data_IF_750498054411
#
_entry.id   IF_750498054411
#
_cell.length_a   1.000
_cell.length_b   1.000
_cell.length_c   1.000
_cell.angle_alpha   90.00
_cell.angle_beta   90.00
_cell.angle_gamma   90.00
#
_symmetry.space_group_name_H-M   'P 1'
#
loop_
_entity.id
_entity.type
_entity.pdbx_description
1 polymer ?
#
# COMPACT_ATOMS: atom_id res chain seq x y z
N UNK A 1 25.83 4.36 -15.02
CA UNK A 1 25.72 2.63 -14.08
C UNK A 1 25.37 3.31 -13.05
N UNK A 2 24.47 3.27 -12.20
CA UNK A 2 24.44 3.49 -10.58
C UNK A 2 22.72 3.08 -10.53
N UNK A 3 22.76 1.65 -9.35
CA UNK A 3 22.12 0.73 -9.29
C UNK A 3 21.30 1.02 -8.08
N UNK A 4 20.53 1.65 -7.42
CA UNK A 4 19.85 1.82 -6.63
C UNK A 4 18.97 0.16 -6.60
N UNK A 5 19.60 -0.45 -5.65
CA UNK A 5 18.74 -1.91 -5.25
C UNK A 5 18.70 -1.30 -3.48
N UNK A 6 17.57 -1.33 -3.37
CA UNK A 6 17.02 -1.56 -2.11
C UNK A 6 17.16 -3.02 -1.67
N UNK A 7 18.50 -3.78 -0.89
CA UNK A 7 18.66 -4.84 -0.65
C UNK A 7 17.52 -4.74 0.63
N UNK A 8 16.31 -5.44 1.08
CA UNK A 8 15.61 -5.79 2.04
C UNK A 8 16.42 -7.27 2.16
N UNK A 9 17.40 -7.30 3.30
CA UNK A 9 17.92 -9.04 3.24
C UNK A 9 16.94 -10.04 4.10
N UNK A 10 16.86 -10.94 2.62
CA UNK A 10 15.53 -11.55 3.18
C UNK A 10 16.42 -12.97 4.15
N UNK A 11 15.46 -13.11 5.33
CA UNK A 11 15.82 -13.95 6.13
C UNK A 11 16.11 -15.11 4.96
N UNK A 12 17.08 -16.08 5.14
CA UNK A 12 17.31 -17.44 3.92
C UNK A 12 16.24 -18.32 4.22
N UNK A 13 15.48 -18.53 5.58
CA UNK A 13 14.31 -19.26 5.85
C UNK A 13 12.79 -19.19 4.96
N UNK A 14 12.66 -18.04 3.98
CA UNK A 14 11.86 -17.37 3.52
C UNK A 14 12.34 -17.46 2.22
N UNK A 15 11.15 -18.54 1.42
CA UNK A 15 11.78 -18.97 -0.08
C UNK A 15 11.47 -17.04 -0.91
N UNK A 16 12.61 -17.68 -2.05
CA UNK A 16 12.90 -16.05 -2.21
C UNK A 16 11.28 -15.41 -3.01
N UNK A 17 10.41 -14.82 -2.73
CA UNK A 17 9.10 -14.44 -3.40
C UNK A 17 10.12 -13.41 -3.89
N UNK A 18 9.95 -13.62 -5.54
CA UNK A 18 10.62 -12.92 -6.73
C UNK A 18 10.53 -11.34 -6.52
N UNK A 19 11.60 -10.65 -6.73
CA UNK A 19 11.39 -9.20 -6.11
C UNK A 19 10.35 -8.82 -7.43
N UNK A 20 8.73 -8.50 -7.05
CA UNK A 20 8.37 -7.86 -8.03
C UNK A 20 9.13 -6.52 -8.54
N UNK A 21 9.19 -6.69 -9.59
CA UNK A 21 9.80 -5.77 -10.87
C UNK A 21 9.13 -4.90 -11.42
N UNK A 22 8.61 -3.90 -10.57
CA UNK A 22 7.66 -2.89 -10.87
C UNK A 22 8.02 -2.12 -11.95
N UNK A 23 9.54 -2.20 -12.31
CA UNK A 23 9.98 -1.54 -13.54
C UNK A 23 11.35 -1.87 -14.19
N UNK A 24 11.37 -2.98 -14.66
CA UNK A 24 12.33 -3.14 -15.68
C UNK A 24 12.70 -2.21 -16.30
N UNK A 25 14.11 -1.93 -15.51
CA UNK A 25 15.28 -0.88 -16.38
C UNK A 25 14.63 0.82 -15.89
N UNK A 26 14.00 0.58 -14.42
CA UNK A 26 13.76 2.14 -13.71
C UNK A 26 15.48 2.61 -13.48
N UNK A 27 15.86 4.03 -13.73
CA UNK A 27 17.23 4.86 -13.55
C UNK A 27 16.73 5.61 -12.81
N UNK A 28 16.99 5.84 -11.68
CA UNK A 28 17.09 7.27 -10.78
C UNK A 28 16.81 8.35 -11.35
N UNK A 29 15.37 9.24 -11.47
CA UNK A 29 16.32 10.53 -12.09
C UNK A 29 14.07 10.66 -13.49
N UNK A 30 14.38 9.27 -13.44
CA UNK A 30 12.84 9.42 -14.44
C UNK A 30 11.84 9.22 -13.55
N UNK A 31 10.41 10.01 -13.84
CA UNK A 31 9.36 9.36 -12.78
C UNK A 31 8.37 8.12 -13.19
N UNK A 32 8.30 7.68 -12.03
CA UNK A 32 7.24 6.06 -12.47
C UNK A 32 6.27 6.15 -13.25
N UNK A 33 5.80 7.12 -13.94
CA UNK A 33 4.47 7.25 -14.66
C UNK A 33 5.23 7.24 -16.05
N UNK A 34 6.34 7.44 -16.31
CA UNK A 34 6.92 7.83 -17.83
C UNK A 34 7.61 6.52 -18.02
N UNK A 35 7.95 5.81 -17.16
CA UNK A 35 8.52 4.46 -17.64
C UNK A 35 7.24 3.17 -17.80
N UNK A 36 5.65 2.93 -17.01
CA UNK A 36 4.77 2.20 -17.46
C UNK A 36 4.65 2.86 -19.24
N UNK A 37 4.37 3.84 -18.99
CA UNK A 37 4.02 4.43 -20.83
C UNK A 37 4.62 4.21 -21.53
N UNK A 38 6.12 3.57 -21.54
CA UNK A 38 6.61 3.50 -22.93
C UNK A 38 6.34 2.26 -23.81
N UNK A 39 6.46 1.31 -22.92
CA UNK A 39 6.13 -0.04 -23.32
C UNK A 39 4.52 -0.40 -23.75
N UNK A 40 3.58 0.16 -23.35
CA UNK A 40 1.93 -0.15 -23.56
C UNK A 40 1.48 1.38 -24.44
N UNK A 41 2.55 2.14 -24.73
CA UNK A 41 2.10 3.13 -25.89
C UNK A 41 2.66 2.81 -27.49
N UNK A 42 3.88 1.88 -27.28
CA UNK A 42 4.22 1.16 -28.73
C UNK A 42 3.23 0.53 -29.41
N UNK A 43 2.70 -0.38 -28.56
CA UNK A 43 1.46 -1.14 -29.45
C UNK A 43 -0.04 -0.84 -29.35
N UNK A 44 0.06 0.29 -28.70
CA UNK A 44 -1.60 1.42 -28.66
C UNK A 44 -1.51 2.80 -30.15
N UNK A 45 -0.13 2.78 -30.17
CA UNK A 45 0.16 3.45 -31.10
C UNK A 45 -0.13 3.33 -32.37
N UNK A 46 0.13 2.13 -32.38
CA UNK A 46 0.21 1.37 -33.97
C UNK A 46 -1.41 1.06 -34.68
N UNK A 47 -2.25 1.32 -33.36
CA UNK A 47 -3.76 1.07 -33.61
C UNK A 47 -4.96 2.45 -33.13
N UNK A 48 -3.74 3.62 -33.17
CA UNK A 48 -4.62 4.69 -33.03
C UNK A 48 -5.72 5.21 -34.12
N UNK A 49 -5.05 4.75 -35.20
CA UNK A 49 -5.55 5.18 -36.32
C UNK A 49 -7.33 4.37 -37.06
N UNK A 50 -7.17 3.13 -35.91
CA UNK A 50 -7.81 2.04 -36.32
C UNK A 50 -8.79 2.49 -34.81
N UNK A 51 -8.84 3.27 -33.43
CA UNK A 51 -9.10 2.31 -32.69
C UNK A 51 -10.88 3.31 -32.30
N UNK A 52 -11.72 2.61 -32.44
CA UNK A 52 -12.65 3.85 -32.85
C UNK A 52 -12.88 4.44 -31.43
N UNK A 53 -12.35 4.25 -29.79
CA UNK A 53 -12.91 4.59 -28.59
C UNK A 53 -11.95 6.08 -28.65
N UNK A 54 -10.62 6.49 -29.98
CA UNK A 54 -9.73 7.57 -29.88
C UNK A 54 -10.18 8.42 -31.35
N UNK A 55 -10.67 9.37 -30.25
CA UNK A 55 -10.79 10.91 -31.63
C UNK A 55 -9.91 12.05 -31.77
N UNK A 56 -9.53 12.70 -32.28
CA UNK A 56 -8.91 13.93 -32.32
C UNK A 56 -10.34 14.59 -33.16
N UNK A 57 -10.34 16.03 -31.69
CA UNK A 57 -10.79 17.27 -32.09
C UNK A 57 -10.81 18.19 -32.03
N UNK A 58 -10.42 19.05 -32.97
CA UNK A 58 -9.49 20.16 -33.22
C UNK A 58 -10.88 21.67 -32.34
N UNK A 59 -10.07 22.05 -30.98
CA UNK A 59 -10.59 23.19 -30.24
C UNK A 59 -9.43 24.13 -30.00
N UNK A 60 -10.13 25.19 -30.00
CA UNK A 60 -9.19 26.22 -30.23
C UNK A 60 -7.82 26.52 -31.03
N UNK A 61 -7.94 25.52 -32.09
CA UNK A 61 -7.01 25.82 -32.66
C UNK A 61 -5.77 24.64 -32.69
N UNK A 62 -6.33 24.14 -31.63
CA UNK A 62 -5.44 22.42 -31.38
C UNK A 62 -6.02 21.32 -30.88
N UNK A 63 -5.74 20.54 -31.75
CA UNK A 63 -5.89 18.94 -31.90
C UNK A 63 -6.27 18.29 -30.53
N UNK A 64 -6.83 17.72 -30.17
CA UNK A 64 -6.96 17.12 -28.84
C UNK A 64 -7.82 15.67 -28.53
N UNK A 65 -6.90 14.60 -28.22
CA UNK A 65 -7.70 13.47 -28.30
C UNK A 65 -8.74 13.29 -27.19
N UNK A 66 -9.70 12.97 -27.67
CA UNK A 66 -10.91 12.68 -27.31
C UNK A 66 -11.23 11.06 -26.93
N UNK A 67 -10.79 10.35 -25.84
CA UNK A 67 -11.26 9.11 -25.41
C UNK A 67 -12.56 9.00 -25.17
N UNK A 68 -13.43 8.31 -25.82
CA UNK A 68 -14.81 7.97 -25.58
C UNK A 68 -14.81 6.98 -24.42
N UNK A 69 -15.94 7.37 -23.57
CA UNK A 69 -16.07 6.92 -21.64
C UNK A 69 -16.13 5.32 -22.36
N UNK A 70 -15.44 4.49 -21.54
CA UNK A 70 -16.06 3.36 -21.64
C UNK A 70 -17.54 3.18 -20.98
N UNK A 71 -18.64 2.45 -21.55
CA UNK A 71 -19.91 2.05 -21.27
C UNK A 71 -19.89 1.52 -19.60
N UNK A 72 -21.01 2.08 -18.75
CA UNK A 72 -20.69 1.54 -17.77
C UNK A 72 -21.77 0.20 -17.86
N UNK A 73 -20.59 -0.94 -17.54
CA UNK A 73 -21.48 -2.51 -17.38
C UNK A 73 -22.59 -2.35 -16.53
N UNK A 74 -23.98 -2.62 -16.60
CA UNK A 74 -24.90 -2.67 -15.55
C UNK A 74 -24.30 -3.86 -14.75
N UNK A 75 -24.68 -3.72 -13.61
CA UNK A 75 -24.71 -4.80 -12.67
C UNK A 75 -25.46 -5.71 -12.59
N UNK A 76 -25.32 -6.77 -12.75
CA UNK A 76 -26.29 -8.17 -13.06
C UNK A 76 -27.23 -8.19 -11.77
N UNK A 77 -28.04 -8.74 -11.57
CA UNK A 77 -29.18 -9.09 -10.48
C UNK A 77 -28.33 -10.09 -9.86
N UNK A 78 -27.84 -10.86 -10.70
CA UNK A 78 -27.19 -11.73 -9.54
C UNK A 78 -25.76 -11.77 -8.45
N UNK A 79 -25.23 -10.52 -9.55
CA UNK A 79 -23.63 -9.91 -8.48
C UNK A 79 -24.29 -9.18 -7.37
N UNK A 80 -26.00 -8.50 -7.41
CA UNK A 80 -26.30 -7.46 -6.35
C UNK A 80 -26.80 -8.83 -5.36
N UNK A 81 -27.07 -9.95 -5.58
CA UNK A 81 -27.75 -10.81 -4.97
C UNK A 81 -26.74 -11.53 -4.29
N UNK A 82 -25.63 -11.74 -4.84
CA UNK A 82 -24.63 -12.68 -4.36
C UNK A 82 -23.97 -11.61 -2.94
N UNK A 83 -23.72 -10.08 -3.39
CA UNK A 83 -23.55 -8.94 -2.45
C UNK A 83 -24.22 -9.11 -1.44
N UNK A 84 -25.39 -9.49 -1.46
CA UNK A 84 -26.14 -9.11 -0.11
C UNK A 84 -26.06 -10.38 0.73
N UNK A 85 -25.87 -11.72 0.20
CA UNK A 85 -25.32 -12.76 0.93
C UNK A 85 -24.56 -13.15 1.09
N UNK A 86 -23.11 -12.38 0.50
CA UNK A 86 -21.91 -12.66 1.10
C UNK A 86 -22.02 -11.45 2.56
N UNK A 87 -22.23 -9.71 2.46
CA UNK A 87 -22.79 -9.58 3.80
C UNK A 87 -23.46 -9.65 4.73
N UNK A 88 -24.17 -10.94 4.74
CA UNK A 88 -25.13 -11.48 5.98
C UNK A 88 -24.31 -12.71 6.61
N UNK A 89 -23.18 -13.02 5.65
CA UNK A 89 -21.98 -13.91 6.59
C UNK A 89 -21.00 -13.21 7.22
N UNK A 90 -20.44 -12.10 6.55
CA UNK A 90 -19.42 -11.27 7.30
C UNK A 90 -20.14 -11.39 8.82
N UNK A 91 -18.83 -11.27 9.78
CA UNK A 91 -19.43 -11.14 11.71
C UNK A 91 -18.91 -9.88 11.51
N UNK A 92 -20.35 -9.51 12.45
CA UNK A 92 -19.66 -7.84 13.07
C UNK A 92 -18.83 -8.31 14.63
N UNK A 93 -17.43 -7.83 14.13
CA UNK A 93 -16.75 -7.83 15.33
C UNK A 93 -16.01 -6.13 14.95
N UNK A 94 -15.44 -5.65 16.48
CA UNK A 94 -14.99 -4.35 16.11
C UNK A 94 -13.57 -4.49 15.71
N UNK A 95 -12.55 -3.42 15.47
CA UNK A 95 -11.41 -3.42 14.68
C UNK A 95 -10.17 -4.31 15.97
N UNK A 96 -10.23 -3.77 16.82
CA UNK A 96 -9.35 -4.40 17.66
C UNK A 96 -9.66 -5.88 17.96
N UNK A 97 -10.63 -6.48 17.52
CA UNK A 97 -10.53 -8.32 17.85
C UNK A 97 -10.61 -8.80 16.47
N UNK A 98 -10.58 -8.07 15.23
CA UNK A 98 -10.25 -8.63 14.30
C UNK A 98 -8.92 -8.45 14.17
N UNK A 99 -7.68 -7.27 14.67
CA UNK A 99 -6.63 -7.59 14.69
C UNK A 99 -6.13 -8.62 15.23
N UNK A 100 -7.00 -8.89 16.68
CA UNK A 100 -6.54 -9.95 17.50
C UNK A 100 -6.33 -11.53 16.73
N UNK A 101 -7.64 -11.34 16.29
CA UNK A 101 -8.23 -12.64 15.27
C UNK A 101 -6.78 -12.74 14.34
N UNK A 102 -6.51 -12.06 13.84
CA UNK A 102 -5.55 -11.89 12.65
C UNK A 102 -4.26 -12.70 12.93
N UNK A 103 -3.58 -11.84 14.05
CA UNK A 103 -2.68 -12.26 15.24
C UNK A 103 -2.59 -13.69 15.93
N UNK A 104 -3.76 -13.96 15.94
CA UNK A 104 -4.04 -15.95 16.12
C UNK A 104 -3.39 -16.11 15.02
N UNK A 105 -3.84 -16.18 14.03
CA UNK A 105 -4.29 -16.77 12.77
C UNK A 105 -2.58 -17.01 12.04
N UNK A 106 -1.95 -15.10 12.00
CA UNK A 106 -0.52 -15.03 10.96
C UNK A 106 0.79 -15.30 12.09
N UNK A 107 0.31 -14.94 13.22
CA UNK A 107 1.45 -14.31 14.17
C UNK A 107 2.14 -13.59 13.77
N UNK A 108 1.58 -12.23 12.94
CA UNK A 108 2.46 -10.86 12.66
C UNK A 108 3.42 -9.96 13.93
N UNK A 109 2.49 -10.39 15.13
CA UNK A 109 3.13 -9.69 16.57
C UNK A 109 4.63 -10.10 16.71
N UNK A 110 4.92 -11.78 16.10
CA UNK A 110 6.24 -12.30 16.56
C UNK A 110 7.40 -11.31 15.82
N UNK A 111 7.18 -10.59 14.53
CA UNK A 111 8.31 -9.54 14.00
C UNK A 111 8.55 -8.72 14.70
N UNK A 112 7.73 -8.58 15.81
CA UNK A 112 8.34 -6.71 16.57
C UNK A 112 8.44 -7.03 17.76
N UNK A 113 10.14 -6.95 17.60
CA UNK A 113 11.27 -7.65 17.98
C UNK A 113 12.29 -6.51 19.13
N UNK A 114 12.10 -5.69 19.95
CA UNK A 114 12.94 -5.04 20.79
C UNK A 114 14.07 -4.35 20.40
N UNK A 115 14.10 -2.80 20.72
CA UNK A 115 15.01 -2.41 20.29
C UNK A 115 16.37 -2.77 20.62
N UNK A 116 16.59 -2.97 21.89
CA UNK A 116 17.91 -3.47 22.24
C UNK A 116 17.87 -5.75 21.47
N UNK A 117 18.38 -5.70 21.32
CA UNK A 117 18.56 -7.34 20.88
C UNK A 117 18.23 -8.61 21.92
N UNK A 118 17.94 -8.06 23.64
CA UNK A 118 18.14 -9.09 24.06
C UNK A 118 16.37 -8.97 24.23
N UNK A 119 16.18 -10.33 24.76
CA UNK A 119 15.00 -11.32 24.87
C UNK A 119 14.42 -10.62 26.05
N UNK A 120 13.37 -9.60 26.11
CA UNK A 120 13.06 -9.30 27.49
C UNK A 120 11.76 -10.29 27.21
N UNK A 121 11.38 -10.94 27.82
CA UNK A 121 10.01 -12.11 27.92
C UNK A 121 8.91 -11.18 28.39
N UNK A 122 8.15 -10.89 27.62
CA UNK A 122 6.86 -9.85 28.37
C UNK A 122 5.43 -10.88 27.99
N UNK A 123 4.64 -11.43 28.94
CA UNK A 123 3.38 -11.07 28.72
C UNK A 123 2.24 -10.75 27.94
N UNK A 124 1.62 -11.49 27.20
CA UNK A 124 0.74 -10.75 26.60
C UNK A 124 1.04 -9.70 25.34
N UNK A 125 2.52 -9.70 25.20
CA UNK A 125 2.99 -8.59 24.09
C UNK A 125 2.02 -8.50 23.09
N UNK A 126 1.71 -9.54 22.48
CA UNK A 126 0.70 -9.37 21.25
C UNK A 126 -0.41 -8.57 21.36
N UNK A 127 -0.83 -8.64 22.70
CA UNK A 127 -2.07 -8.05 22.78
C UNK A 127 -1.54 -6.26 23.11
N UNK A 128 -0.26 -5.94 23.72
CA UNK A 128 -0.04 -4.20 23.41
C UNK A 128 0.44 -4.13 21.95
N UNK A 129 1.09 -4.71 21.14
CA UNK A 129 1.48 -4.47 19.86
C UNK A 129 0.05 -4.24 19.25
N UNK A 130 -0.82 -4.97 18.89
CA UNK A 130 -1.98 -4.85 18.76
C UNK A 130 -2.99 -3.94 19.14
N UNK A 131 -2.94 -3.11 20.08
CA UNK A 131 -3.59 -2.26 20.76
C UNK A 131 -2.49 -0.69 19.95
N UNK A 132 -1.21 -0.97 20.15
CA UNK A 132 -0.57 0.31 19.23
C UNK A 132 -0.55 0.23 18.16
N UNK A 133 -0.84 -0.83 17.33
CA UNK A 133 -1.32 -0.48 15.97
C UNK A 133 -2.71 -0.08 15.52
N UNK A 134 -3.71 -0.35 16.39
CA UNK A 134 -4.96 0.07 16.50
C UNK A 134 -4.61 1.78 16.57
N UNK A 135 -4.04 1.65 17.77
CA UNK A 135 -3.98 3.55 18.09
C UNK A 135 -3.03 4.18 16.89
N UNK A 136 -2.36 3.70 16.65
CA UNK A 136 -1.67 4.59 14.93
C UNK A 136 -1.98 4.75 13.96
N UNK A 137 -2.64 3.40 13.83
CA UNK A 137 -3.24 3.33 11.98
C UNK A 137 -4.26 4.16 12.76
N UNK A 138 -5.72 4.10 13.09
CA UNK A 138 -6.64 4.97 13.48
C UNK A 138 -6.60 6.62 13.91
N UNK A 139 -5.14 6.79 14.15
CA UNK A 139 -4.83 8.32 14.87
C UNK A 139 -5.50 8.68 16.17
N UNK A 140 -6.21 7.25 16.66
CA UNK A 140 -6.83 7.98 18.01
C UNK A 140 -6.25 7.92 19.28
N UNK A 141 -4.66 8.10 19.21
CA UNK A 141 -3.53 7.99 20.55
C UNK A 141 -3.67 6.85 21.20
N UNK A 142 -3.53 6.72 22.54
CA UNK A 142 -3.25 5.37 23.32
C UNK A 142 -4.03 5.31 24.12
N UNK A 143 -4.43 6.38 24.80
CA UNK A 143 -5.52 6.90 26.21
C UNK A 143 -6.83 6.18 25.56
N UNK A 144 -7.77 5.87 24.61
CA UNK A 144 -8.77 4.94 23.87
C UNK A 144 -8.44 3.55 24.50
N UNK A 145 -7.36 2.79 24.76
CA UNK A 145 -7.25 1.52 24.74
C UNK A 145 -6.36 0.98 26.06
N UNK A 146 -6.27 2.38 26.95
CA UNK A 146 -5.26 2.14 28.07
C UNK A 146 -6.92 1.09 29.07
N UNK A 147 -6.48 0.10 29.58
CA UNK A 147 -6.78 -0.20 30.94
C UNK A 147 -6.10 -0.51 31.91
N UNK A 148 -6.37 -0.06 32.28
CA UNK A 148 -5.34 0.10 34.15
C UNK A 148 -5.24 -1.50 34.60
N UNK A 149 -6.39 -1.87 35.11
CA UNK A 149 -6.62 -3.62 35.51
C UNK A 149 -6.20 -4.68 34.47
N UNK A 150 -5.74 -3.91 33.05
CA UNK A 150 -5.07 -5.46 32.41
C UNK A 150 -3.58 -4.94 32.06
N UNK A 151 -2.20 -5.73 32.90
CA UNK A 151 -1.57 -5.11 32.85
C UNK A 151 -0.66 -4.78 31.15
N UNK A 152 -1.00 -5.56 30.13
CA UNK A 152 -1.07 -5.67 28.75
C UNK A 152 -1.39 -3.80 28.07
N UNK A 153 -2.24 -3.39 28.73
CA UNK A 153 -3.03 -2.45 28.08
C UNK A 153 -2.88 -0.97 29.37
N UNK A 154 -1.84 -1.39 30.13
CA UNK A 154 -1.88 0.02 30.59
C UNK A 154 -1.16 1.02 30.07
N UNK A 155 -1.39 2.46 30.24
CA UNK A 155 -0.52 3.16 29.65
C UNK A 155 1.01 3.67 29.41
N UNK A 156 1.45 2.82 30.59
CA UNK A 156 3.01 3.20 30.84
C UNK A 156 3.51 1.72 29.90
N UNK A 157 2.74 0.65 30.39
CA UNK A 157 2.99 -0.39 28.75
C UNK A 157 3.04 -0.36 27.58
N UNK A 158 1.91 0.55 26.64
CA UNK A 158 1.41 0.64 25.13
C UNK A 158 2.85 2.01 25.31
N UNK A 159 2.79 2.76 25.66
CA UNK A 159 4.20 3.61 25.66
C UNK A 159 5.34 3.10 25.36
N UNK A 160 6.09 2.47 26.58
CA UNK A 160 6.53 1.27 26.52
C UNK A 160 7.01 0.39 24.82
N UNK A 161 5.75 -0.15 24.54
CA UNK A 161 5.65 -1.03 23.70
C UNK A 161 5.85 -0.10 21.99
N UNK A 162 5.15 1.03 22.09
CA UNK A 162 5.31 2.00 21.04
C UNK A 162 6.52 2.44 20.55
N UNK A 163 7.49 2.84 21.70
CA UNK A 163 8.88 3.38 21.78
C UNK A 163 9.96 2.12 21.16
N UNK A 164 9.77 0.89 21.94
CA UNK A 164 10.55 0.21 21.45
C UNK A 164 10.76 -1.06 20.51
N UNK A 165 9.32 -1.26 20.11
CA UNK A 165 8.48 -2.46 19.36
C UNK A 165 8.26 -1.92 17.95
N UNK A 166 7.97 -0.43 18.19
CA UNK A 166 7.41 -0.23 16.34
C UNK A 166 8.01 0.32 15.77
N UNK A 167 8.56 -0.09 14.82
CA UNK A 167 9.49 0.44 14.07
C UNK A 167 9.53 0.68 12.65
N UNK A 168 10.00 0.72 11.36
CA UNK A 168 9.79 0.41 10.15
C UNK A 168 9.99 -0.88 9.64
N UNK A 169 11.42 -1.15 9.93
CA UNK A 169 11.90 -2.91 10.19
C UNK A 169 11.04 -3.85 10.56
N UNK A 170 10.39 -3.42 11.54
CA UNK A 170 9.48 -4.83 12.23
C UNK A 170 8.19 -4.36 11.46
N UNK A 171 7.66 -3.23 11.18
CA UNK A 171 6.18 -3.57 10.30
C UNK A 171 6.89 -3.96 8.84
N UNK A 172 7.69 -3.89 8.48
CA UNK A 172 8.24 -4.28 7.14
C UNK A 172 7.91 -6.13 7.20
N UNK A 173 8.52 -6.87 8.09
CA UNK A 173 8.69 -7.77 8.58
C UNK A 173 7.16 -8.31 9.10
N UNK A 174 6.22 -7.82 9.26
CA UNK A 174 5.14 -8.27 10.01
C UNK A 174 4.26 -8.33 8.88
N UNK A 175 4.28 -7.39 7.57
CA UNK A 175 3.36 -6.97 6.65
C UNK A 175 3.93 -8.62 5.97
N UNK A 176 5.04 -8.65 5.09
CA UNK A 176 5.11 -9.58 4.89
C UNK A 176 4.85 -11.08 5.41
N UNK A 177 4.66 -11.22 6.48
CA UNK A 177 3.95 -12.20 6.92
C UNK A 177 2.27 -11.99 6.81
N UNK A 178 1.89 -11.63 7.30
CA UNK A 178 0.45 -10.81 6.29
C UNK A 178 0.17 -11.62 4.96
N UNK A 179 0.97 -10.71 3.96
CA UNK A 179 0.95 -10.55 2.66
C UNK A 179 1.23 -12.82 2.17
N UNK A 180 2.33 -13.37 3.38
CA UNK A 180 2.27 -14.59 3.24
C UNK A 180 0.89 -15.56 3.18
N UNK A 181 0.37 -15.05 4.34
CA UNK A 181 -0.55 -15.39 4.73
C UNK A 181 -1.73 -15.38 3.96
N UNK A 182 -1.82 -14.30 3.43
CA UNK A 182 -3.09 -14.18 2.41
C UNK A 182 -2.97 -14.91 1.08
N UNK A 183 -2.37 -15.10 0.65
CA UNK A 183 -1.51 -15.48 -0.85
C UNK A 183 -1.85 -17.11 -0.59
N UNK A 184 -1.53 -17.42 0.60
CA UNK A 184 -1.99 -18.79 0.74
C UNK A 184 -3.89 -19.02 0.75
N UNK A 185 -4.67 -17.73 0.77
CA UNK A 185 -5.85 -18.03 0.86
C UNK A 185 -6.49 -18.70 -0.91
N UNK A 186 -7.33 -19.78 -0.97
CA UNK A 186 -7.60 -20.09 -2.45
C UNK A 186 -8.10 -19.29 -3.27
N UNK A 187 -8.78 -18.38 -2.90
CA UNK A 187 -9.80 -16.79 -3.38
C UNK A 187 -8.86 -15.49 -3.93
N UNK A 188 -7.75 -15.70 -3.07
CA UNK A 188 -6.91 -14.85 -3.60
C UNK A 188 -5.84 -15.59 -5.09
N UNK A 189 -5.08 -16.69 -5.04
CA UNK A 189 -5.02 -17.40 -6.02
C UNK A 189 -5.65 -17.15 -7.07
N UNK A 190 -7.41 -17.45 -7.28
CA UNK A 190 -7.68 -17.50 -8.39
C UNK A 190 -8.37 -15.64 -8.59
N UNK A 191 -7.70 -14.66 -8.25
CA UNK A 191 -7.54 -13.21 -8.48
C UNK A 191 -6.60 -12.63 -9.11
N UNK A 192 -5.41 -13.47 -9.18
CA UNK A 192 -3.97 -13.15 -9.62
C UNK A 192 -3.02 -14.06 -8.91
N UNK A 193 -1.72 -13.70 -9.83
CA UNK A 193 -0.35 -14.29 -9.50
C UNK A 193 0.52 -13.51 -8.63
N UNK A 194 -0.10 -12.20 -8.56
CA UNK A 194 0.94 -11.03 -7.53
C UNK A 194 1.68 -11.11 -8.03
N UNK A 195 1.84 -10.56 -9.68
CA UNK A 195 2.97 -10.14 -10.72
C UNK A 195 2.40 -8.68 -11.50
N UNK A 196 1.07 -8.44 -11.40
CA UNK A 196 0.30 -7.43 -11.97
C UNK A 196 0.06 -6.25 -10.44
N UNK A 197 0.27 -5.29 -10.99
CA UNK A 197 -0.34 -4.26 -9.70
C UNK A 197 -0.92 -2.80 -10.73
N UNK A 198 -2.22 -1.94 -10.02
CA UNK A 198 -2.59 -0.84 -10.50
C UNK A 198 -1.59 0.05 -9.37
N UNK A 199 -1.08 1.11 -10.20
CA UNK A 199 0.10 1.73 -9.56
C UNK A 199 -0.92 3.49 -9.19
N UNK A 200 -1.42 4.18 -8.31
CA UNK A 200 -2.13 5.41 -8.37
C UNK A 200 -0.98 6.31 -7.45
N UNK A 201 -1.30 7.53 -7.79
CA UNK A 201 -0.85 9.16 -7.47
C UNK A 201 -1.86 9.60 -6.65
N UNK A 202 -1.92 9.83 -5.63
CA UNK A 202 -2.30 11.07 -4.80
C UNK A 202 -1.81 12.40 -4.59
N UNK A 203 -2.17 13.34 -5.08
CA UNK A 203 -1.20 14.70 -4.81
C UNK A 203 -2.23 15.72 -4.05
N UNK A 204 -1.21 16.19 -3.10
CA UNK A 204 -1.52 16.90 -2.24
C UNK A 204 -0.48 18.54 -2.49
N UNK A 205 -1.15 19.98 -2.27
CA UNK A 205 -0.41 21.03 -1.90
C UNK A 205 0.20 20.61 -0.51
N UNK A 206 1.41 21.25 -0.10
CA UNK A 206 2.11 21.76 0.77
C UNK A 206 3.03 22.66 1.19
N UNK A 207 3.06 23.18 2.79
CA UNK A 207 3.35 24.64 2.57
C UNK A 207 4.94 24.22 2.20
N UNK A 208 5.51 23.35 2.94
CA UNK A 208 6.95 23.26 3.20
C UNK A 208 7.95 23.15 2.10
N UNK A 209 9.20 23.83 2.00
CA UNK A 209 10.34 23.56 1.48
C UNK A 209 10.88 22.65 1.50
N UNK A 210 11.37 21.87 0.95
CA UNK A 210 12.30 20.55 0.95
C UNK A 210 13.47 20.60 0.30
N UNK A 211 14.44 19.87 0.90
CA UNK A 211 16.34 19.97 -0.10
C UNK A 211 16.09 19.04 -1.03
N UNK A 212 15.25 18.64 -1.06
CA UNK A 212 15.48 17.33 -1.92
C UNK A 212 14.18 17.49 -2.81
N UNK A 213 13.74 18.37 -3.11
CA UNK A 213 12.29 18.50 -3.77
C UNK A 213 12.84 18.87 -5.02
N UNK A 214 12.20 17.97 -6.10
CA UNK A 214 12.15 18.43 -7.45
C UNK A 214 11.02 19.39 -8.25
N UNK A 215 11.29 20.13 -9.33
CA UNK A 215 10.42 20.22 -10.28
C UNK A 215 9.72 20.07 -10.69
N UNK A 216 8.12 20.38 -10.95
CA UNK A 216 7.17 18.98 -11.23
C UNK A 216 6.28 20.60 -11.71
N UNK A 217 6.35 21.11 -12.84
CA UNK A 217 5.11 22.56 -13.40
C UNK A 217 3.86 22.34 -13.76
N UNK A 218 4.09 20.81 -13.94
CA UNK A 218 2.77 19.87 -14.50
C UNK A 218 1.48 19.29 -13.84
N UNK A 219 2.05 19.76 -12.46
CA UNK A 219 0.88 19.53 -11.28
C UNK A 219 1.37 20.18 -10.45
N UNK A 220 2.22 21.29 -9.85
CA UNK A 220 2.65 22.18 -9.12
C UNK A 220 3.33 23.80 -9.73
N UNK A 221 2.54 24.13 -10.99
CA UNK A 221 2.77 25.43 -11.86
C UNK A 221 3.18 26.63 -11.31
N UNK A 222 3.01 26.85 -9.79
CA UNK A 222 3.21 27.91 -8.87
C UNK A 222 3.33 27.67 -6.82
N UNK A 223 2.75 26.17 -6.79
CA UNK A 223 2.75 25.74 -5.24
C UNK A 223 3.90 24.71 -5.61
N UNK A 224 3.83 24.03 -3.91
CA UNK A 224 4.49 23.13 -3.74
C UNK A 224 3.78 22.11 -3.27
N UNK A 225 4.16 20.38 -3.82
CA UNK A 225 3.38 19.58 -3.60
C UNK A 225 3.88 18.14 -3.27
N UNK A 226 3.27 17.03 -2.55
CA UNK A 226 3.68 16.02 -2.27
C UNK A 226 3.09 15.05 -3.01
N UNK A 227 3.78 14.43 -3.63
CA UNK A 227 3.14 13.24 -4.53
C UNK A 227 2.93 11.90 -3.67
N UNK A 228 1.80 11.43 -3.33
CA UNK A 228 2.46 10.17 -3.00
C UNK A 228 1.77 8.94 -4.30
N UNK A 229 2.55 8.15 -4.04
CA UNK A 229 2.53 6.95 -5.08
C UNK A 229 2.23 5.72 -4.29
N UNK A 230 0.71 4.91 -4.40
CA UNK A 230 0.65 3.49 -4.04
C UNK A 230 0.11 2.96 -4.88
N UNK A 231 0.80 1.47 -4.66
CA UNK A 231 0.55 0.18 -6.03
C UNK A 231 0.12 -0.63 -4.88
N UNK A 232 -1.58 -1.28 -5.62
CA UNK A 232 -2.25 -2.34 -5.53
C UNK A 232 -1.51 -3.71 -6.15
N UNK A 233 -1.37 -4.73 -5.66
CA UNK A 233 -1.33 -5.93 -6.63
C UNK A 233 -2.44 -6.38 -7.28
N UNK A 234 -2.97 -7.83 -8.10
CA UNK A 234 -4.14 -8.10 -8.47
C UNK A 234 -4.60 -9.14 -7.70
N UNK A 235 -3.33 -9.26 -6.37
CA UNK A 235 -3.63 -9.78 -5.10
C UNK A 235 -4.95 -9.25 -3.76
N UNK A 236 -5.22 -7.57 -4.29
CA UNK A 236 -5.51 -6.86 -3.84
C UNK A 236 -4.42 -6.09 -2.52
N UNK A 237 -2.90 -6.60 -2.77
CA UNK A 237 -2.00 -6.05 -1.48
C UNK A 237 -1.40 -4.93 -1.69
N UNK A 238 -1.44 -4.31 -1.19
CA UNK A 238 -1.05 -2.85 -1.31
C UNK A 238 0.38 -3.45 -0.81
N UNK A 239 1.96 -2.70 -1.61
CA UNK A 239 2.96 -2.53 -1.68
C UNK A 239 3.06 -1.25 -1.96
N UNK A 240 4.48 -0.16 -1.25
CA UNK A 240 4.86 0.70 -1.42
C UNK A 240 3.87 1.89 -1.57
N UNK A 241 4.42 2.52 -0.28
CA UNK A 241 3.83 4.42 -0.17
C UNK A 241 5.61 5.13 -1.10
N UNK A 242 5.87 4.92 -2.23
CA UNK A 242 6.28 6.28 -2.39
C UNK A 242 6.32 7.51 -2.11
N UNK A 243 6.92 8.10 -1.15
CA UNK A 243 6.97 9.60 -1.30
C UNK A 243 7.36 10.72 -2.26
N UNK A 244 7.17 11.42 -3.05
CA UNK A 244 7.92 12.03 -3.99
C UNK A 244 7.77 13.78 -3.87
N UNK A 245 8.52 14.35 -2.88
CA UNK A 245 8.08 15.42 -2.92
C UNK A 245 7.95 16.55 -4.24
N UNK A 246 7.85 17.38 -4.29
CA UNK A 246 7.84 18.28 -5.66
C UNK A 246 7.45 19.93 -5.24
N UNK A 247 8.18 20.57 -6.01
CA UNK A 247 8.25 21.90 -6.23
C UNK A 247 7.83 22.31 -7.72
N UNK A 248 7.84 23.55 -7.64
CA UNK A 248 7.55 24.77 -9.23
C UNK A 248 8.83 24.16 -9.68
#
# INVERSE_FOLDING_TARGET
>A
MVRASYHVNPDPTIPPTHPVRIFPGWVGGKRPHDAFARNGRASSIQQLDSNPAVRLESRDGHDRPILTALDKIDEPASLRALRTDIQRLLPSADLPKVVLEIQALTRFADAFTHISEGQVRVTDLAVSICAVLVAEACNIGLEPLVQPDVPALTRDRLAWVQQNYIRQETITRANARLVAAQTSIPIVQAWGGGEVASADGMRFVVPIRTISAGGNPKHFPRERGLTWYNGISDQHMGFNALKNISVA
#
